data_IF_659657184833
#
_entry.id   IF_659657184833
#
_cell.length_a   1.000
_cell.length_b   1.000
_cell.length_c   1.000
_cell.angle_alpha   90.00
_cell.angle_beta   90.00
_cell.angle_gamma   90.00
#
_symmetry.space_group_name_H-M   'P 1'
#
loop_
_entity.id
_entity.type
_entity.pdbx_description
1 polymer ?
#
# COMPACT_ATOMS: atom_id res chain seq x y z
N UNK A 1 21.85 7.52 -9.86
CA UNK A 1 20.65 7.79 -8.57
C UNK A 1 19.91 8.95 -8.33
N UNK A 2 18.52 8.95 -8.35
CA UNK A 2 17.69 9.95 -8.07
C UNK A 2 18.47 11.06 -7.22
N UNK A 3 19.11 11.85 -7.24
CA UNK A 3 19.21 13.45 -6.03
C UNK A 3 18.44 13.14 -4.74
N UNK A 4 18.78 13.90 -3.17
CA UNK A 4 17.96 13.52 -2.36
C UNK A 4 16.93 14.71 -2.20
N UNK A 5 16.85 15.53 -3.51
CA UNK A 5 15.87 16.86 -3.68
C UNK A 5 14.94 16.28 -4.37
N UNK A 6 15.40 14.82 -5.11
CA UNK A 6 13.85 14.32 -6.22
C UNK A 6 12.98 13.43 -5.05
N UNK A 7 13.68 13.14 -4.42
CA UNK A 7 12.90 11.64 -3.58
C UNK A 7 12.15 13.16 -2.50
N UNK A 8 12.63 13.90 -2.22
CA UNK A 8 12.08 14.80 -1.15
C UNK A 8 10.76 15.71 -1.72
N UNK A 9 11.49 16.79 -3.24
CA UNK A 9 10.04 17.31 -3.91
C UNK A 9 9.06 16.16 -4.13
N UNK A 10 9.26 14.44 -4.70
CA UNK A 10 8.12 13.53 -4.88
C UNK A 10 7.33 13.24 -3.66
N UNK A 11 7.92 13.30 -2.47
CA UNK A 11 7.02 13.10 -1.00
C UNK A 11 6.25 13.95 -0.86
N UNK A 12 6.26 15.60 -0.91
CA UNK A 12 6.02 16.76 -0.64
C UNK A 12 4.84 16.96 -1.74
N UNK A 13 4.82 16.71 -2.94
CA UNK A 13 4.19 16.58 -4.01
C UNK A 13 4.37 17.48 -5.16
N UNK A 14 5.67 17.83 -5.59
CA UNK A 14 5.29 19.22 -6.14
C UNK A 14 6.11 19.39 -7.49
N UNK A 15 6.37 17.81 -8.05
CA UNK A 15 7.06 17.93 -9.59
C UNK A 15 6.29 17.94 -10.58
N UNK A 16 6.21 18.98 -11.30
CA UNK A 16 5.68 19.08 -12.77
C UNK A 16 6.75 19.62 -13.73
N UNK A 17 6.95 18.55 -14.79
CA UNK A 17 7.97 18.95 -15.65
C UNK A 17 7.37 19.75 -16.85
N UNK A 18 7.67 20.52 -17.24
CA UNK A 18 7.51 21.95 -18.46
C UNK A 18 8.18 21.41 -19.46
N UNK A 19 7.98 20.42 -20.17
CA UNK A 19 8.53 19.82 -21.34
C UNK A 19 7.48 19.91 -22.59
N UNK A 20 7.32 20.47 -23.80
CA UNK A 20 6.20 19.81 -24.75
C UNK A 20 6.80 18.70 -25.30
N UNK A 21 5.47 17.94 -24.83
CA UNK A 21 5.34 16.44 -25.09
C UNK A 21 4.41 15.78 -25.68
N UNK A 22 4.67 14.99 -26.67
CA UNK A 22 3.26 13.91 -27.45
C UNK A 22 2.97 13.07 -27.33
N UNK A 23 1.65 12.51 -27.01
CA UNK A 23 0.90 11.82 -27.25
C UNK A 23 1.33 10.80 -28.21
N UNK A 24 1.98 9.74 -28.33
CA UNK A 24 2.10 8.51 -29.25
C UNK A 24 1.97 7.18 -28.66
N UNK A 25 0.42 6.87 -28.19
CA UNK A 25 -0.12 5.75 -27.81
C UNK A 25 1.03 4.07 -28.40
N UNK A 26 1.32 4.50 -29.66
CA UNK A 26 2.16 3.14 -30.58
C UNK A 26 2.92 2.96 -29.73
N UNK A 27 3.93 3.78 -29.14
CA UNK A 27 5.52 3.47 -28.36
C UNK A 27 5.18 3.12 -26.67
N UNK A 28 4.17 3.19 -26.22
CA UNK A 28 3.93 2.53 -24.85
C UNK A 28 4.09 1.29 -24.44
N UNK A 29 5.09 0.76 -23.31
CA UNK A 29 4.67 -0.47 -22.55
C UNK A 29 3.40 -1.12 -22.57
N UNK A 30 2.93 -2.53 -22.41
CA UNK A 30 1.47 -3.04 -22.82
C UNK A 30 1.83 -3.41 -21.29
N UNK A 31 1.73 -2.72 -20.28
CA UNK A 31 1.67 -3.11 -18.73
C UNK A 31 0.01 -3.31 -18.21
N UNK A 32 -0.33 -4.66 -17.59
CA UNK A 32 -1.86 -4.28 -18.03
C UNK A 32 -1.73 -4.83 -15.97
N UNK A 33 -2.96 -4.05 -15.39
CA UNK A 33 -2.97 -4.03 -13.97
C UNK A 33 -2.95 -5.81 -13.39
N UNK A 34 -1.74 -5.96 -12.67
CA UNK A 34 -1.22 -7.01 -11.84
C UNK A 34 -2.97 -7.63 -11.38
N UNK A 35 -2.87 -9.00 -11.61
CA UNK A 35 -3.73 -9.90 -11.55
C UNK A 35 -3.83 -10.89 -10.03
N UNK A 36 -2.47 -10.48 -9.07
CA UNK A 36 -2.17 -11.13 -8.04
C UNK A 36 -1.62 -10.29 -7.09
N UNK A 37 -1.48 -10.40 -5.96
CA UNK A 37 -0.54 -9.35 -4.71
C UNK A 37 0.50 -10.23 -4.30
N UNK A 38 1.69 -9.67 -3.85
CA UNK A 38 2.92 -10.44 -3.41
C UNK A 38 2.33 -10.35 -1.61
N UNK A 39 2.67 -11.87 -1.34
CA UNK A 39 2.46 -12.21 0.07
C UNK A 39 2.80 -11.15 0.92
N UNK A 40 2.12 -10.71 1.69
CA UNK A 40 2.03 -9.63 2.54
C UNK A 40 2.79 -10.15 3.97
N UNK A 41 3.70 -9.24 4.76
CA UNK A 41 3.87 -9.51 6.01
C UNK A 41 3.08 -9.08 7.16
N UNK A 42 2.56 -10.41 7.81
CA UNK A 42 1.89 -10.11 9.02
C UNK A 42 2.90 -9.08 9.92
N UNK A 43 2.05 -7.78 10.53
CA UNK A 43 3.09 -6.86 11.28
C UNK A 43 3.49 -7.76 13.09
N UNK A 44 5.01 -7.17 13.09
CA UNK A 44 5.84 -7.73 13.79
C UNK A 44 7.37 -8.42 13.50
N UNK A 45 7.76 -9.47 14.45
CA UNK A 45 9.26 -9.95 14.57
C UNK A 45 9.30 -10.99 15.17
N UNK A 46 9.60 -12.39 14.13
CA UNK A 46 9.53 -13.78 14.98
C UNK A 46 8.35 -14.54 15.44
N UNK A 47 7.63 -14.24 14.31
CA UNK A 47 6.21 -14.39 15.00
C UNK A 47 6.20 -16.37 14.89
N UNK A 48 5.21 -16.56 15.86
CA UNK A 48 5.06 -17.96 15.81
C UNK A 48 3.76 -17.97 14.87
N UNK A 49 3.75 -19.30 14.50
CA UNK A 49 2.95 -20.08 13.20
C UNK A 49 2.04 -21.03 13.55
N UNK A 50 0.76 -20.83 13.42
CA UNK A 50 -0.27 -22.23 13.54
C UNK A 50 -0.76 -22.31 12.19
N UNK A 51 -0.76 -23.48 11.67
CA UNK A 51 -1.56 -24.90 10.58
C UNK A 51 -2.79 -25.38 11.29
N UNK A 52 -3.99 -24.90 11.35
CA UNK A 52 -5.36 -25.32 11.62
C UNK A 52 -4.55 -25.16 13.38
N UNK A 53 -4.88 -25.88 14.23
CA UNK A 53 -5.03 -26.07 15.91
C UNK A 53 -3.46 -26.30 16.30
N UNK A 54 -2.63 -26.60 15.29
CA UNK A 54 -1.36 -27.21 15.54
C UNK A 54 0.10 -25.93 15.26
N UNK A 55 1.04 -25.50 16.28
CA UNK A 55 1.85 -25.09 16.48
C UNK A 55 2.98 -25.68 15.58
N UNK A 56 3.74 -25.10 14.82
CA UNK A 56 4.92 -24.85 13.87
C UNK A 56 5.83 -25.18 15.07
N UNK A 57 6.49 -26.16 15.67
CA UNK A 57 8.15 -25.75 16.98
C UNK A 57 8.65 -25.47 16.08
N UNK A 58 9.58 -24.35 16.94
CA UNK A 58 11.30 -23.96 16.48
C UNK A 58 10.93 -23.19 15.21
N UNK A 59 10.01 -23.09 14.37
CA UNK A 59 10.05 -22.11 13.36
C UNK A 59 9.21 -20.92 13.48
N UNK A 60 9.96 -20.23 13.68
CA UNK A 60 9.96 -18.28 13.79
C UNK A 60 9.58 -17.45 12.29
N UNK A 61 8.65 -16.73 11.86
CA UNK A 61 8.39 -15.80 10.71
C UNK A 61 9.41 -14.53 11.19
N UNK A 62 10.14 -14.46 10.05
CA UNK A 62 11.61 -13.08 10.43
C UNK A 62 10.94 -12.32 9.44
N UNK A 63 10.08 -10.74 9.79
CA UNK A 63 9.77 -10.24 9.08
C UNK A 63 10.51 -8.74 8.26
N UNK A 64 11.85 -8.78 9.14
CA UNK A 64 12.02 -7.45 9.23
C UNK A 64 13.74 -7.65 8.21
N UNK A 65 13.70 -6.69 7.25
CA UNK A 65 14.86 -6.29 6.50
C UNK A 65 15.62 -5.05 6.61
N UNK A 66 16.65 -5.19 6.12
CA UNK A 66 17.46 -3.83 5.48
C UNK A 66 17.43 -3.33 4.59
N UNK A 67 18.13 -1.83 3.71
CA UNK A 67 17.87 -1.02 2.74
C UNK A 67 18.76 -2.27 1.89
N UNK A 68 19.53 -2.53 2.30
CA UNK A 68 21.01 -3.24 1.18
C UNK A 68 20.08 -4.74 0.63
N UNK A 69 19.06 -5.13 1.81
CA UNK A 69 18.40 -6.99 1.11
C UNK A 69 17.72 -6.80 0.37
N UNK A 70 16.56 -5.59 0.28
CA UNK A 70 15.33 -5.44 -0.49
C UNK A 70 15.08 -5.54 -1.73
N UNK A 71 16.13 -5.89 -2.88
CA UNK A 71 16.24 -6.51 -3.96
C UNK A 71 15.80 -5.64 -5.05
N UNK A 72 16.24 -5.50 -6.02
CA UNK A 72 15.30 -5.35 -7.46
C UNK A 72 14.30 -5.49 -7.49
N UNK A 73 13.33 -4.79 -7.50
CA UNK A 73 11.89 -4.53 -7.95
C UNK A 73 11.78 -4.81 -9.34
N UNK A 74 10.73 -6.28 -9.47
CA UNK A 74 10.17 -6.53 -10.36
C UNK A 74 8.36 -5.74 -10.89
N UNK A 75 7.90 -5.51 -12.02
CA UNK A 75 6.45 -5.74 -12.02
C UNK A 75 5.77 -6.73 -12.19
N UNK A 76 4.78 -6.93 -11.08
CA UNK A 76 4.08 -8.29 -11.27
C UNK A 76 4.68 -9.25 -10.59
N UNK A 77 5.74 -9.35 -9.69
CA UNK A 77 6.80 -10.60 -9.38
C UNK A 77 6.09 -11.53 -8.98
N UNK A 78 4.56 -11.43 -8.15
CA UNK A 78 4.27 -12.34 -7.46
C UNK A 78 4.93 -13.38 -6.81
N UNK A 79 5.10 -14.16 -6.38
CA UNK A 79 6.09 -14.92 -5.19
C UNK A 79 7.53 -15.53 -5.64
N UNK A 80 8.16 -15.45 -6.97
CA UNK A 80 9.52 -15.49 -6.93
C UNK A 80 10.17 -15.11 -8.17
N UNK A 81 10.81 -13.99 -8.27
CA UNK A 81 11.56 -13.55 -9.09
C UNK A 81 12.90 -13.70 -9.07
N UNK A 82 14.16 -13.58 -10.25
CA UNK A 82 15.16 -13.30 -9.98
C UNK A 82 15.80 -12.43 -11.21
N UNK A 83 16.65 -11.15 -10.87
CA UNK A 83 17.18 -9.97 -11.31
C UNK A 83 18.77 -10.15 -11.19
N UNK A 84 19.48 -10.46 -12.16
CA UNK A 84 20.87 -10.87 -12.20
C UNK A 84 21.51 -9.17 -11.91
N UNK A 85 23.04 -9.39 -11.53
CA UNK A 85 23.73 -8.30 -11.07
C UNK A 85 23.48 -6.85 -12.40
N UNK A 86 23.77 -7.40 -13.11
CA UNK A 86 23.73 -6.64 -14.97
C UNK A 86 22.85 -5.80 -15.09
N UNK A 87 21.52 -6.22 -14.38
CA UNK A 87 20.09 -5.95 -14.96
C UNK A 87 19.89 -5.09 -13.81
N UNK A 88 20.38 -5.03 -12.61
CA UNK A 88 20.14 -3.88 -11.55
C UNK A 88 20.59 -2.91 -11.57
N UNK A 89 19.98 -1.51 -11.52
CA UNK A 89 20.40 -0.49 -10.91
C UNK A 89 21.01 -0.28 -9.83
N UNK A 90 20.69 -1.00 -8.82
CA UNK A 90 21.28 -0.89 -7.27
C UNK A 90 22.77 -1.33 -7.37
N UNK A 91 22.95 -2.05 -8.56
CA UNK A 91 24.97 -2.34 -8.29
C UNK A 91 24.99 -4.15 -7.93
N UNK A 92 23.86 -4.45 -7.89
CA UNK A 92 24.10 -6.11 -7.11
C UNK A 92 22.35 -6.64 -7.42
N UNK A 93 22.42 -8.22 -7.55
CA UNK A 93 21.51 -8.90 -8.13
C UNK A 93 20.72 -9.54 -6.86
N UNK A 94 19.43 -10.37 -7.69
CA UNK A 94 18.59 -10.99 -6.27
C UNK A 94 17.79 -10.51 -6.78
N UNK A 95 16.50 -11.71 -5.84
CA UNK A 95 14.96 -11.86 -5.52
C UNK A 95 14.69 -10.01 -5.17
N UNK A 96 12.92 -9.80 -5.75
CA UNK A 96 12.31 -9.28 -4.72
C UNK A 96 12.41 -9.87 -2.96
N UNK A 97 13.23 -9.00 -2.07
CA UNK A 97 12.59 -9.26 -0.47
C UNK A 97 12.03 -8.21 0.25
N UNK A 98 11.07 -9.04 0.24
CA UNK A 98 9.52 -8.06 0.67
C UNK A 98 9.88 -8.49 2.45
N UNK A 99 9.31 -7.62 3.10
CA UNK A 99 9.39 -7.37 4.35
C UNK A 99 9.05 -5.88 4.85
N UNK A 100 9.07 -5.69 6.33
CA UNK A 100 8.79 -4.89 6.89
C UNK A 100 10.89 -4.36 7.53
N UNK A 101 10.38 -2.63 7.58
CA UNK A 101 11.61 -1.73 8.32
C UNK A 101 10.77 -0.60 8.77
N UNK A 102 11.87 -0.12 9.75
CA UNK A 102 11.49 1.29 10.59
C UNK A 102 11.94 2.34 9.76
N UNK A 103 11.58 3.78 9.45
CA UNK A 103 11.48 4.75 8.67
C UNK A 103 11.52 5.73 9.86
N UNK A 104 12.45 6.61 10.16
CA UNK A 104 12.45 7.94 10.76
C UNK A 104 10.93 8.97 10.78
N UNK A 105 10.93 9.41 9.45
CA UNK A 105 9.60 10.43 9.04
C UNK A 105 8.41 9.65 8.50
N UNK A 106 8.96 7.74 8.08
CA UNK A 106 7.55 7.47 7.59
C UNK A 106 7.06 6.04 8.62
N UNK A 107 7.69 5.98 9.37
CA UNK A 107 7.12 5.12 10.51
C UNK A 107 7.43 3.57 9.96
N UNK A 108 6.76 2.73 10.32
CA UNK A 108 7.19 1.22 9.53
C UNK A 108 6.40 1.25 8.15
N UNK A 109 7.32 0.20 7.31
CA UNK A 109 6.82 0.50 5.97
C UNK A 109 6.71 -0.82 5.63
N UNK A 110 5.76 -1.27 5.15
CA UNK A 110 5.77 -2.79 4.30
C UNK A 110 6.23 -3.01 3.28
N UNK A 111 7.33 -3.35 2.33
CA UNK A 111 7.53 -3.39 0.96
C UNK A 111 6.70 -3.66 0.00
N UNK A 112 5.69 -5.14 0.32
CA UNK A 112 5.04 -6.14 -0.44
C UNK A 112 4.00 -4.98 -0.91
N UNK A 113 3.24 -4.01 0.35
CA UNK A 113 2.22 -3.00 -0.46
C UNK A 113 2.77 -1.83 -1.68
N UNK A 114 4.09 -1.00 -1.01
CA UNK A 114 4.86 -0.46 -1.91
C UNK A 114 5.14 -0.53 -2.82
N UNK A 115 5.50 -1.66 -3.19
CA UNK A 115 5.74 -2.51 -4.85
C UNK A 115 4.42 -2.85 -5.25
N UNK A 116 3.25 -3.21 -4.76
CA UNK A 116 1.91 -4.28 -5.43
C UNK A 116 1.47 -2.60 -5.90
N UNK A 117 0.89 -1.49 -4.98
CA UNK A 117 0.16 -0.49 -4.85
C UNK A 117 1.18 0.20 -6.42
N UNK A 118 2.72 0.21 -6.27
CA UNK A 118 3.47 0.72 -7.63
C UNK A 118 3.10 0.33 -8.66
N UNK A 119 3.29 -1.12 -8.86
CA UNK A 119 2.85 -1.71 -10.06
C UNK A 119 1.11 -1.50 -10.63
N UNK A 120 0.20 -1.75 -9.69
CA UNK A 120 -1.18 -1.14 -9.95
C UNK A 120 -1.19 -0.11 -10.46
N UNK A 121 -0.42 1.49 -10.00
CA UNK A 121 -0.23 2.16 -10.53
C UNK A 121 0.23 2.60 -11.95
N UNK A 122 1.15 1.63 -12.15
CA UNK A 122 1.65 1.44 -13.54
C UNK A 122 -0.14 0.83 -14.85
N UNK A 123 0.30 -0.11 -13.96
CA UNK A 123 -0.68 -0.72 -14.81
C UNK A 123 -2.45 0.34 -15.02
N UNK A 124 -2.92 0.25 -14.52
CA UNK A 124 -3.91 1.39 -14.20
C UNK A 124 -3.98 2.67 -15.36
N UNK A 125 -2.37 3.29 -15.20
CA UNK A 125 -2.26 4.16 -16.18
C UNK A 125 -1.95 4.62 -17.46
N UNK A 126 -2.10 3.17 -18.19
CA UNK A 126 -1.89 3.28 -19.76
C UNK A 126 -3.45 2.80 -19.81
N UNK A 127 -4.23 1.87 -19.37
CA UNK A 127 -5.58 1.41 -19.78
C UNK A 127 -6.57 2.83 -19.45
N UNK A 128 -6.27 3.89 -18.57
CA UNK A 128 -6.80 4.95 -18.23
C UNK A 128 -6.48 5.88 -19.19
N UNK A 129 -5.26 6.02 -19.75
CA UNK A 129 -4.23 7.07 -20.51
C UNK A 129 -5.58 6.99 -21.48
N UNK A 130 -5.57 5.48 -22.50
CA UNK A 130 -5.88 5.29 -23.56
C UNK A 130 -7.58 5.46 -23.50
N UNK A 131 -8.09 5.47 -22.68
CA UNK A 131 -9.48 5.56 -22.49
C UNK A 131 -10.25 7.21 -21.87
N UNK A 132 -9.08 8.18 -21.83
CA UNK A 132 -9.29 8.95 -20.89
C UNK A 132 -10.22 9.94 -21.90
N UNK A 133 -11.43 10.37 -21.40
CA UNK A 133 -12.51 11.27 -21.90
C UNK A 133 -13.79 10.51 -21.74
N UNK A 134 -14.16 8.93 -22.07
CA UNK A 134 -14.47 8.17 -22.54
C UNK A 134 -15.29 7.54 -21.41
N UNK A 135 -16.21 7.04 -21.61
CA UNK A 135 -17.01 6.10 -20.87
C UNK A 135 -16.83 4.85 -20.67
N UNK A 136 -15.96 3.74 -19.98
CA UNK A 136 -14.95 2.80 -19.50
C UNK A 136 -15.04 2.00 -17.88
N UNK A 137 -14.67 1.15 -18.12
CA UNK A 137 -14.88 -0.47 -17.35
C UNK A 137 -13.24 -1.05 -16.78
N UNK A 138 -12.75 -1.37 -16.07
CA UNK A 138 -11.54 -1.56 -15.51
C UNK A 138 -12.20 -2.54 -14.97
N UNK A 139 -11.89 -4.14 -15.18
CA UNK A 139 -11.93 -4.96 -14.46
C UNK A 139 -10.83 -5.14 -13.39
N UNK A 140 -10.98 -5.52 -12.03
CA UNK A 140 -9.80 -5.64 -10.97
C UNK A 140 -10.37 -7.21 -10.69
N UNK A 141 -9.20 -7.96 -10.11
CA UNK A 141 -9.80 -9.16 -9.84
C UNK A 141 -10.69 -9.07 -8.62
N UNK A 142 -11.35 -9.96 -8.53
CA UNK A 142 -12.35 -10.19 -7.11
C UNK A 142 -11.99 -10.49 -6.12
N UNK A 143 -12.99 -9.53 -4.95
CA UNK A 143 -12.32 -10.83 -3.57
C UNK A 143 -13.49 -10.65 -2.80
N UNK A 144 -14.39 -9.86 -2.26
CA UNK A 144 -15.73 -9.81 -1.66
C UNK A 144 -17.10 -10.17 -2.73
N UNK A 145 -16.73 -9.27 -4.00
CA UNK A 145 -17.67 -9.64 -4.72
C UNK A 145 -16.57 -9.40 -6.29
N UNK A 146 -17.42 -8.49 -7.36
CA UNK A 146 -16.56 -8.10 -8.23
C UNK A 146 -16.25 -6.72 -8.24
N UNK A 147 -15.13 -6.04 -8.46
CA UNK A 147 -13.92 -4.97 -8.22
C UNK A 147 -14.13 -4.63 -9.55
N UNK A 148 -13.83 -3.27 -9.94
CA UNK A 148 -13.94 -2.48 -11.11
C UNK A 148 -13.55 -1.20 -10.88
N UNK A 149 -13.22 -0.19 -11.70
CA UNK A 149 -12.94 0.99 -11.71
C UNK A 149 -14.16 1.19 -12.67
N UNK A 150 -15.01 2.56 -12.78
CA UNK A 150 -16.21 2.88 -13.48
C UNK A 150 -15.37 4.46 -14.04
N UNK A 151 -15.41 4.68 -15.08
CA UNK A 151 -14.89 6.01 -15.91
C UNK A 151 -16.38 6.37 -16.63
N UNK A 152 -16.43 7.76 -16.34
CA UNK A 152 -17.27 8.60 -16.56
C UNK A 152 -16.82 9.32 -18.01
N UNK A 153 -17.58 9.58 -19.13
CA UNK A 153 -16.99 10.67 -20.07
C UNK A 153 -17.51 11.80 -19.84
N UNK A 154 -16.18 12.21 -19.92
CA UNK A 154 -15.98 14.27 -20.12
C UNK A 154 -15.51 14.93 -21.33
N UNK A 155 -15.50 16.06 -21.17
CA UNK A 155 -14.57 16.50 -22.17
C UNK A 155 -13.23 16.72 -22.34
N UNK A 156 -12.20 15.81 -22.56
CA UNK A 156 -10.91 15.78 -23.07
C UNK A 156 -10.32 16.68 -23.60
N UNK A 157 -11.05 17.50 -24.56
CA UNK A 157 -10.47 17.88 -25.88
C UNK A 157 -10.27 19.23 -25.47
N UNK A 158 -10.29 20.00 -24.81
CA UNK A 158 -9.34 21.33 -24.21
C UNK A 158 -8.13 20.94 -23.64
N UNK A 159 -8.16 19.35 -23.07
CA UNK A 159 -6.89 19.17 -22.46
C UNK A 159 -5.25 19.17 -23.41
N UNK A 160 -4.56 19.91 -23.04
CA UNK A 160 -3.25 19.61 -24.17
C UNK A 160 -2.80 17.74 -23.48
N UNK A 161 -2.12 17.16 -24.35
CA UNK A 161 -1.32 15.96 -23.91
C UNK A 161 -0.49 15.78 -22.94
N UNK A 162 0.12 16.77 -22.22
CA UNK A 162 0.30 17.49 -21.13
C UNK A 162 -0.25 17.01 -19.47
N UNK A 163 -1.61 17.75 -20.00
CA UNK A 163 -2.92 17.75 -19.16
C UNK A 163 -3.49 16.08 -19.33
N UNK A 164 -3.97 15.67 -20.23
CA UNK A 164 -3.89 14.34 -20.09
C UNK A 164 -3.26 13.50 -19.63
N UNK A 165 -1.81 13.43 -19.70
CA UNK A 165 -1.35 12.96 -19.09
C UNK A 165 -1.17 12.92 -17.62
N UNK A 166 -1.19 14.17 -16.99
CA UNK A 166 -1.17 14.51 -15.78
C UNK A 166 -2.28 13.77 -15.17
N UNK A 167 -3.77 14.13 -15.86
CA UNK A 167 -5.03 13.86 -15.26
C UNK A 167 -4.72 12.36 -14.83
N UNK A 168 -4.34 11.39 -16.28
CA UNK A 168 -4.06 10.22 -16.16
C UNK A 168 -3.52 9.54 -15.21
N UNK A 169 -2.18 10.19 -14.63
CA UNK A 169 -1.15 10.17 -13.72
C UNK A 169 -1.76 9.71 -12.42
N UNK A 170 -1.96 10.64 -12.15
CA UNK A 170 -3.10 11.23 -10.48
C UNK A 170 -4.30 9.94 -10.28
N UNK A 171 -5.33 10.04 -11.95
CA UNK A 171 -6.37 9.02 -11.41
C UNK A 171 -5.81 7.70 -11.26
N UNK A 172 -4.41 6.99 -11.91
CA UNK A 172 -4.27 5.83 -11.67
C UNK A 172 -3.49 5.50 -10.15
N UNK A 173 -2.74 6.82 -9.47
CA UNK A 173 -2.35 6.89 -8.70
C UNK A 173 -2.85 6.51 -7.59
N UNK A 174 -4.40 7.33 -7.28
CA UNK A 174 -5.87 7.71 -6.52
C UNK A 174 -6.71 5.94 -6.44
N UNK A 175 -6.96 5.52 -7.64
CA UNK A 175 -7.34 4.36 -8.08
C UNK A 175 -6.18 3.16 -7.62
N UNK A 176 -4.80 3.19 -7.52
CA UNK A 176 -4.28 2.14 -7.25
C UNK A 176 -4.39 1.85 -6.04
N UNK A 177 -4.12 3.11 -5.02
CA UNK A 177 -4.31 3.03 -3.82
C UNK A 177 -5.56 2.99 -3.06
N UNK A 178 -6.79 3.24 -3.83
CA UNK A 178 -8.38 2.72 -3.20
C UNK A 178 -8.14 1.37 -3.85
N UNK A 179 -7.87 0.73 -4.82
CA UNK A 179 -7.35 -1.07 -4.52
C UNK A 179 -6.76 -1.01 -3.83
N UNK A 180 -6.10 -0.78 -2.66
CA UNK A 180 -5.14 -1.34 -2.08
C UNK A 180 -5.88 -1.14 -0.53
N UNK A 181 -6.97 -0.28 -0.34
CA UNK A 181 -8.01 0.42 0.63
C UNK A 181 -8.80 -0.77 0.64
N UNK A 182 -9.73 -0.91 -0.62
CA UNK A 182 -10.58 -2.34 -0.76
C UNK A 182 -10.06 -3.48 -0.17
N UNK A 183 -8.68 -3.74 -0.40
CA UNK A 183 -7.95 -5.10 0.00
C UNK A 183 -8.12 -5.07 1.35
N UNK A 184 -8.26 -4.12 2.05
CA UNK A 184 -8.13 -4.04 3.39
C UNK A 184 -9.37 -4.28 4.25
N UNK A 185 -10.46 -3.72 3.78
CA UNK A 185 -11.84 -3.87 3.75
C UNK A 185 -12.12 -5.28 3.10
N UNK A 186 -11.61 -6.01 2.41
CA UNK A 186 -11.44 -7.29 1.87
C UNK A 186 -11.64 -8.17 2.92
N UNK A 187 -10.32 -8.13 3.42
CA UNK A 187 -9.28 -9.09 4.47
C UNK A 187 -10.09 -8.73 5.96
N UNK A 188 -10.60 -7.82 6.14
CA UNK A 188 -11.14 -7.74 7.52
C UNK A 188 -12.57 -8.38 7.64
N UNK A 189 -13.80 -8.69 6.36
CA UNK A 189 -14.80 -9.28 6.09
C UNK A 189 -14.60 -10.51 5.90
N UNK A 190 -13.36 -11.01 6.03
CA UNK A 190 -13.06 -12.80 5.90
C UNK A 190 -12.52 -12.86 4.03
N UNK A 191 -12.27 -12.40 3.02
CA UNK A 191 -11.19 -12.23 2.13
C UNK A 191 -10.19 -13.27 2.65
N UNK A 192 -9.59 -13.63 1.41
CA UNK A 192 -8.34 -14.50 1.42
C UNK A 192 -7.63 -14.80 0.65
N UNK A 193 -6.43 -14.59 0.03
CA UNK A 193 -6.17 -14.87 -1.46
C UNK A 193 -5.43 -16.06 -1.23
N UNK A 194 -5.01 -17.23 -0.08
CA UNK A 194 -4.90 -18.61 0.06
C UNK A 194 -5.83 -19.00 1.00
N UNK A 195 -6.56 -20.11 -0.06
CA UNK A 195 -7.64 -21.12 0.65
C UNK A 195 -7.05 -21.65 1.86
N UNK A 196 -7.76 -21.25 2.87
CA UNK A 196 -7.23 -21.79 4.41
C UNK A 196 -6.19 -21.25 5.53
N UNK A 197 -6.09 -19.59 4.65
CA UNK A 197 -4.94 -19.00 5.64
C UNK A 197 -5.87 -17.97 5.70
N UNK A 198 -6.26 -17.78 6.95
CA UNK A 198 -7.26 -16.07 7.07
C UNK A 198 -6.58 -15.26 7.44
N UNK A 199 -6.69 -14.30 6.02
CA UNK A 199 -5.88 -13.21 6.09
C UNK A 199 -6.14 -11.86 7.10
N UNK A 200 -7.60 -12.31 7.91
CA UNK A 200 -7.75 -11.03 8.72
C UNK A 200 -7.33 -10.45 9.83
N UNK A 201 -5.68 -11.05 9.68
CA UNK A 201 -4.48 -10.22 10.72
C UNK A 201 -4.05 -9.03 10.41
N UNK A 202 -3.62 -9.37 8.90
CA UNK A 202 -3.33 -7.91 7.97
C UNK A 202 -3.94 -6.92 7.73
N UNK A 203 -5.39 -7.51 7.81
CA UNK A 203 -6.62 -6.36 7.28
C UNK A 203 -6.50 -4.87 8.01
N UNK A 204 -6.06 -4.05 7.59
CA UNK A 204 -5.71 -2.18 8.39
C UNK A 204 -4.18 -2.81 9.34
N UNK A 205 -3.84 -3.23 8.86
CA UNK A 205 -2.49 -2.80 9.54
C UNK A 205 -1.82 -1.36 9.68
N UNK A 206 -0.91 -1.29 10.85
CA UNK A 206 -0.39 0.12 11.28
C UNK A 206 0.16 0.69 9.79
N UNK A 207 1.00 0.24 9.32
CA UNK A 207 1.92 0.41 8.07
C UNK A 207 1.25 0.62 6.76
N UNK A 208 0.16 -0.71 6.50
CA UNK A 208 -0.37 -0.43 5.44
C UNK A 208 -0.51 0.31 4.17
N UNK A 209 -1.63 1.42 4.79
CA UNK A 209 -1.78 2.41 4.40
C UNK A 209 -1.10 3.37 3.99
N UNK A 210 -0.10 3.33 4.39
CA UNK A 210 0.66 4.61 4.22
C UNK A 210 2.41 4.07 3.54
N UNK A 211 2.08 2.85 3.73
CA UNK A 211 3.26 2.26 2.33
C UNK A 211 2.46 1.75 0.82
N UNK A 212 1.37 1.57 1.11
CA UNK A 212 0.49 1.55 -0.26
C UNK A 212 0.77 2.88 -0.73
N UNK A 213 0.14 3.90 -0.09
CA UNK A 213 0.50 5.36 -0.56
C UNK A 213 1.49 5.63 -0.97
N UNK A 214 2.69 5.60 -0.06
CA UNK A 214 4.46 5.29 -0.67
C UNK A 214 4.60 4.78 -2.26
N UNK A 215 4.32 3.74 -2.23
CA UNK A 215 4.07 2.94 -3.81
C UNK A 215 3.45 3.82 -4.44
N UNK A 216 2.26 4.06 -4.63
CA UNK A 216 1.57 5.69 -5.59
C UNK A 216 2.42 6.31 -6.14
N UNK A 217 2.77 6.88 -4.62
CA UNK A 217 3.68 8.25 -4.91
C UNK A 217 5.15 8.31 -5.98
N UNK A 218 5.74 7.31 -5.34
CA UNK A 218 6.83 6.75 -6.54
C UNK A 218 6.47 6.55 -7.86
N UNK A 219 5.20 5.83 -7.78
CA UNK A 219 5.48 5.55 -9.50
C UNK A 219 4.28 6.34 -10.01
N UNK A 220 3.94 7.79 -9.59
CA UNK A 220 3.11 8.83 -10.10
C UNK A 220 4.18 9.71 -10.43
N UNK A 221 5.01 9.53 -9.85
CA UNK A 221 6.79 10.84 -9.79
C UNK A 221 7.30 10.30 -10.81
N UNK A 222 7.45 8.55 -11.35
CA UNK A 222 7.98 8.01 -12.39
C UNK A 222 7.55 8.69 -13.49
N UNK A 223 6.00 8.51 -13.73
CA UNK A 223 4.65 9.08 -14.76
C UNK A 223 5.10 10.11 -15.02
N UNK A 224 4.96 11.01 -14.30
CA UNK A 224 4.98 13.07 -14.34
C UNK A 224 6.51 12.86 -14.99
N UNK A 225 7.38 12.14 -14.75
CA UNK A 225 8.87 12.64 -15.35
C UNK A 225 9.57 11.58 -16.61
N UNK A 226 8.29 10.53 -16.85
CA UNK A 226 7.86 10.09 -17.97
C UNK A 226 9.24 9.03 -18.05
N UNK A 227 9.77 8.56 -17.03
CA UNK A 227 10.83 7.19 -16.51
C UNK A 227 10.51 6.36 -17.10
N UNK A 228 9.48 5.64 -17.46
CA UNK A 228 8.65 4.18 -17.71
C UNK A 228 8.57 3.83 -18.99
N UNK A 229 9.52 4.29 -20.03
CA UNK A 229 8.93 4.20 -21.27
C UNK A 229 9.55 2.49 -21.75
N UNK A 230 9.90 1.25 -21.16
CA UNK A 230 9.83 0.11 -21.05
C UNK A 230 9.67 -0.87 -19.75
N UNK A 231 9.08 -1.80 -19.14
CA UNK A 231 9.35 -2.65 -18.02
C UNK A 231 10.63 -2.23 -17.33
N UNK A 232 11.81 -2.28 -18.11
CA UNK A 232 12.98 -2.82 -17.98
C UNK A 232 13.09 -0.88 -17.29
N UNK A 233 13.07 0.00 -17.82
CA UNK A 233 13.16 1.17 -17.18
C UNK A 233 12.54 1.16 -16.13
N UNK A 234 11.27 0.86 -16.08
CA UNK A 234 10.01 1.31 -14.93
C UNK A 234 10.88 0.11 -13.20
N UNK A 235 11.67 -1.12 -13.96
CA UNK A 235 11.62 -2.39 -12.51
C UNK A 235 13.07 -0.97 -12.21
N UNK A 236 13.94 -0.84 -12.90
CA UNK A 236 15.07 0.22 -12.39
C UNK A 236 15.17 1.21 -11.70
N UNK A 237 14.22 2.19 -12.22
CA UNK A 237 13.27 3.43 -11.51
C UNK A 237 12.69 3.29 -10.19
N UNK A 238 11.69 2.23 -10.65
CA UNK A 238 11.20 2.03 -9.09
C UNK A 238 12.16 1.99 -8.07
N UNK A 239 13.37 0.54 -8.60
CA UNK A 239 14.26 0.12 -7.62
C UNK A 239 14.86 1.07 -6.89
N UNK A 240 15.79 2.19 -7.73
CA UNK A 240 16.44 3.82 -7.31
C UNK A 240 15.47 4.45 -6.56
N UNK A 241 14.09 4.49 -6.71
CA UNK A 241 13.57 5.97 -6.36
C UNK A 241 12.82 5.15 -4.82
N UNK A 242 12.37 3.76 -4.81
CA UNK A 242 12.10 3.28 -3.81
C UNK A 242 13.35 3.70 -2.30
N UNK A 243 14.12 3.03 -3.05
CA UNK A 243 15.65 3.02 -1.92
C UNK A 243 15.79 4.57 -1.56
N UNK A 244 15.85 5.68 -2.61
CA UNK A 244 16.33 6.85 -2.27
C UNK A 244 14.98 7.61 -1.56
N UNK A 245 13.95 6.95 -1.15
CA UNK A 245 12.45 7.36 -0.46
C UNK A 245 12.63 6.61 0.97
N UNK A 246 13.36 5.52 1.00
CA UNK A 246 13.68 4.87 2.27
C UNK A 246 14.40 5.70 2.63
N UNK A 247 15.58 5.99 2.37
CA UNK A 247 16.68 7.27 2.68
C UNK A 247 16.25 8.16 3.46
N UNK A 248 15.55 9.09 2.21
CA UNK A 248 14.91 10.31 2.73
C UNK A 248 13.90 10.27 3.81
N UNK A 249 13.10 9.26 4.07
CA UNK A 249 12.56 8.47 5.27
C UNK A 249 12.99 8.65 6.75
N UNK A 250 14.74 8.53 6.58
CA UNK A 250 15.74 8.25 7.26
C UNK A 250 15.17 6.65 7.66
N UNK A 251 15.19 5.77 7.10
CA UNK A 251 15.36 4.43 7.20
C UNK A 251 16.47 4.02 8.29
N UNK A 252 16.60 3.59 9.29
CA UNK A 252 17.29 2.69 10.10
C UNK A 252 17.70 1.41 10.03
N UNK A 253 18.46 1.02 10.48
CA UNK A 253 19.49 -0.02 10.62
C UNK A 253 18.31 -1.28 11.03
N UNK A 254 18.83 -2.42 10.65
CA UNK A 254 17.52 -3.64 10.67
C UNK A 254 17.31 -3.87 12.42
N UNK A 255 18.71 -3.94 13.25
CA UNK A 255 18.25 -4.21 14.76
C UNK A 255 18.19 -3.20 15.31
N UNK A 256 17.79 -1.80 14.73
CA UNK A 256 16.69 -0.91 15.36
C UNK A 256 15.36 -1.04 14.90
N UNK A 257 15.01 -1.35 13.64
CA UNK A 257 13.78 -1.45 13.51
C UNK A 257 13.16 -3.18 13.73
N UNK A 258 14.00 -4.08 14.43
CA UNK A 258 13.54 -5.48 15.50
C UNK A 258 13.17 -4.62 16.85
N UNK A 259 14.75 -3.62 17.51
CA UNK A 259 14.11 -3.05 18.69
C UNK A 259 12.96 -2.15 18.37
N UNK A 260 13.07 -1.36 17.46
CA UNK A 260 11.34 -0.78 17.82
C UNK A 260 9.84 -1.69 17.49
N UNK A 261 10.17 -2.78 17.11
CA UNK A 261 9.00 -3.97 16.89
C UNK A 261 8.90 -4.24 18.23
N UNK A 262 10.12 -4.55 19.11
CA UNK A 262 9.86 -5.28 20.54
C UNK A 262 9.10 -4.01 21.64
N UNK A 263 9.83 -2.80 21.09
CA UNK A 263 9.46 -2.25 22.12
C UNK A 263 7.90 -1.76 22.09
N UNK A 264 7.04 -1.77 21.02
CA UNK A 264 5.49 -1.90 20.65
C UNK A 264 5.03 -3.34 20.52
N UNK A 265 5.76 -4.62 21.26
CA UNK A 265 4.91 -5.63 21.28
C UNK A 265 4.10 -5.20 22.98
N UNK A 266 3.10 -6.27 22.95
CA UNK A 266 2.33 -5.78 24.28
C UNK A 266 0.94 -5.09 23.44
N UNK A 267 1.55 -3.63 22.35
CA UNK A 267 0.38 -2.50 22.99
C UNK A 267 -0.01 -2.46 20.84
N UNK A 268 1.00 -2.54 20.25
CA UNK A 268 0.56 -2.73 18.55
C UNK A 268 0.51 -4.17 18.39
N UNK A 269 1.34 -5.12 18.76
CA UNK A 269 1.22 -6.12 18.51
C UNK A 269 1.46 -7.47 19.42
N UNK A 270 1.59 -8.45 19.24
CA UNK A 270 1.65 -9.14 20.20
C UNK A 270 2.38 -10.71 20.09
N UNK A 271 3.63 -10.67 20.34
CA UNK A 271 4.69 -11.40 19.86
C UNK A 271 4.14 -12.94 20.80
N UNK A 272 3.10 -13.12 21.82
CA UNK A 272 2.38 -14.31 22.40
C UNK A 272 1.65 -15.29 21.60
N UNK A 273 0.99 -14.26 21.00
CA UNK A 273 0.13 -14.72 19.73
C UNK A 273 0.53 -15.45 18.39
N UNK A 274 0.30 -16.25 17.95
CA UNK A 274 0.18 -16.68 16.54
C UNK A 274 -0.55 -16.69 15.25
N UNK A 275 0.36 -16.37 14.21
CA UNK A 275 -0.17 -16.48 13.03
C UNK A 275 -0.98 -17.71 12.56
N UNK A 276 -2.37 -17.69 12.10
CA UNK A 276 -3.44 -16.25 11.57
C UNK A 276 -4.33 -15.72 12.54
N UNK A 277 -3.98 -15.49 13.62
CA UNK A 277 -4.89 -15.11 15.21
C UNK A 277 -4.99 -13.14 14.58
N UNK A 278 -6.09 -13.01 14.32
CA UNK A 278 -7.02 -11.23 13.82
C UNK A 278 -6.07 -10.36 14.87
N UNK A 279 -5.94 -10.91 16.20
CA UNK A 279 -5.68 -9.89 17.36
C UNK A 279 -4.07 -10.17 17.86
N UNK A 280 -3.53 -11.01 16.80
CA UNK A 280 -2.03 -10.35 17.25
C UNK A 280 -1.05 -8.88 16.65
N UNK A 281 -2.66 -8.41 16.16
CA UNK A 281 -2.10 -7.26 15.47
C UNK A 281 -3.51 -6.53 16.14
N UNK A 282 -2.69 -5.60 17.24
CA UNK A 282 -3.59 -4.91 18.64
C UNK A 282 -3.65 -3.43 18.00
N UNK A 283 -3.14 -2.43 17.58
CA UNK A 283 -3.25 -1.50 16.92
C UNK A 283 -3.42 -1.31 15.45
N UNK A 284 -4.36 -1.02 14.60
CA UNK A 284 -5.02 -1.04 13.59
C UNK A 284 -4.95 0.31 12.77
N UNK A 285 -5.43 0.56 11.80
CA UNK A 285 -4.95 2.26 10.80
C UNK A 285 -6.39 2.23 9.94
N UNK A 286 -7.83 3.16 10.17
CA UNK A 286 -8.71 2.94 9.93
C UNK A 286 -9.13 4.08 9.27
N UNK A 287 -7.87 5.23 9.36
CA UNK A 287 -8.33 6.20 8.73
C UNK A 287 -7.72 6.60 7.21
N UNK A 288 -8.96 6.41 6.33
CA UNK A 288 -8.87 5.91 4.82
C UNK A 288 -8.81 7.17 4.21
N UNK A 289 -8.59 7.05 3.21
CA UNK A 289 -8.63 8.66 2.32
C UNK A 289 -7.22 8.93 1.22
N UNK A 290 -7.32 10.27 0.61
CA UNK A 290 -6.22 10.58 0.16
C UNK A 290 -5.03 11.20 0.83
N UNK A 291 -5.52 11.16 2.47
CA UNK A 291 -4.45 11.99 3.09
C UNK A 291 -3.62 10.47 4.14
N UNK A 292 -2.41 10.35 4.07
CA UNK A 292 -1.69 9.14 4.97
C UNK A 292 -0.68 9.89 5.99
N UNK A 293 -0.77 9.74 7.10
CA UNK A 293 -0.10 9.82 8.42
C UNK A 293 0.70 8.51 8.82
N UNK A 294 2.19 8.35 9.13
CA UNK A 294 2.40 6.76 10.06
C UNK A 294 2.64 7.08 11.09
N UNK A 295 1.81 6.16 11.89
CA UNK A 295 1.61 5.65 13.13
C UNK A 295 3.35 6.01 13.85
N UNK A 296 3.15 7.06 14.51
CA UNK A 296 4.51 7.05 15.48
C UNK A 296 4.32 6.67 17.02
N UNK A 297 5.54 6.36 17.16
CA UNK A 297 6.31 6.12 18.84
C UNK A 297 6.02 7.47 19.56
N UNK A 298 5.42 6.65 20.60
CA UNK A 298 5.97 8.10 22.07
C UNK A 298 7.34 7.83 22.58
N UNK A 299 7.90 8.82 23.42
CA UNK A 299 8.45 8.36 24.42
C UNK A 299 8.56 7.12 25.27
N UNK A 300 7.03 6.95 25.65
CA UNK A 300 6.64 5.64 26.81
C UNK A 300 6.40 4.66 25.60
N UNK A 301 6.34 4.66 24.44
CA UNK A 301 6.52 2.83 23.68
C UNK A 301 7.70 2.69 23.68
N UNK A 302 8.99 3.34 23.52
CA UNK A 302 9.94 2.66 23.52
C UNK A 302 10.67 2.73 24.94
N UNK A 303 9.94 3.48 26.24
CA UNK A 303 10.29 3.17 27.23
C UNK A 303 12.02 3.33 27.53
N UNK A 304 12.55 3.19 28.63
CA UNK A 304 13.78 3.42 29.21
C UNK A 304 14.63 2.54 28.53
N UNK A 305 14.59 1.42 28.34
CA UNK A 305 15.29 0.61 27.99
C UNK A 305 16.05 0.86 26.33
N UNK A 306 15.06 1.65 25.60
CA UNK A 306 15.59 2.17 24.55
C UNK A 306 15.37 3.57 24.39
N UNK A 307 16.74 4.32 25.32
CA UNK A 307 16.61 5.28 25.36
C UNK A 307 17.79 6.19 23.72
N UNK A 308 18.34 4.90 23.56
CA UNK A 308 19.18 5.23 22.64
C UNK A 308 18.18 5.45 21.44
N UNK A 309 17.07 4.91 21.26
CA UNK A 309 16.08 5.24 19.95
C UNK A 309 15.02 6.44 20.04
N UNK A 310 15.10 6.87 21.19
CA UNK A 310 13.91 8.17 22.02
C UNK A 310 13.89 9.77 20.48
N UNK A 311 14.99 9.31 19.93
CA UNK A 311 15.28 10.16 18.46
C UNK A 311 14.12 10.31 17.57
N UNK A 312 14.19 8.79 17.38
CA UNK A 312 12.69 8.41 16.25
C UNK A 312 11.19 9.38 17.24
N UNK A 313 10.80 9.08 17.97
CA UNK A 313 9.58 9.33 18.23
C UNK A 313 9.90 11.08 18.35
N UNK A 314 11.10 11.70 18.24
CA UNK A 314 10.76 13.00 18.43
C UNK A 314 11.33 13.74 16.14
N UNK A 315 11.32 12.49 15.57
CA UNK A 315 11.04 13.43 14.19
C UNK A 315 10.30 14.05 13.66
N UNK A 316 9.93 14.79 12.81
CA UNK A 316 8.74 15.13 11.89
C UNK A 316 8.38 13.73 11.09
N UNK A 317 6.87 13.79 11.14
CA UNK A 317 6.43 12.57 10.33
C UNK A 317 6.24 13.25 8.83
N UNK A 318 6.27 12.46 7.99
CA UNK A 318 6.28 12.99 6.58
C UNK A 318 4.72 12.65 6.43
N UNK A 319 3.79 13.39 5.95
CA UNK A 319 2.60 13.22 5.57
C UNK A 319 2.87 13.10 3.64
N UNK A 320 1.46 11.97 3.36
CA UNK A 320 1.62 11.45 1.96
C UNK A 320 0.82 11.89 1.42
N UNK A 321 0.14 12.76 0.59
CA UNK A 321 -0.94 13.42 0.06
C UNK A 321 -1.31 12.58 -1.56
N UNK A 322 -2.53 12.52 -1.93
CA UNK A 322 -2.81 12.51 -3.10
C UNK A 322 -4.23 13.56 -3.51
N UNK A 323 -3.41 14.54 -4.78
CA UNK A 323 -4.89 15.42 -5.00
C UNK A 323 -6.09 14.55 -5.25
N UNK A 324 -7.35 15.67 -4.64
CA UNK A 324 -8.45 14.91 -5.36
C UNK A 324 -9.02 15.30 -6.68
N UNK A 325 -8.08 16.71 -7.32
CA UNK A 325 -8.16 17.62 -7.86
C UNK A 325 -7.01 17.86 -8.67
N UNK A 326 -7.37 17.84 -9.83
CA UNK A 326 -6.22 18.21 -11.08
C UNK A 326 -6.30 19.03 -11.94
N UNK A 327 -5.52 19.84 -12.78
CA UNK A 327 -5.99 20.40 -14.31
C UNK A 327 -7.82 21.30 -13.68
N UNK A 328 -7.89 21.60 -13.06
CA UNK A 328 -9.34 22.17 -12.55
C UNK A 328 -10.48 20.55 -12.36
N UNK A 329 -9.99 19.69 -12.85
CA UNK A 329 -11.72 18.42 -12.49
C UNK A 329 -10.90 18.16 -11.38
N UNK A 330 -12.20 17.56 -11.13
CA UNK A 330 -12.49 16.87 -9.69
C UNK A 330 -12.26 14.90 -9.92
N UNK A 331 -11.40 14.90 -9.55
CA UNK A 331 -10.99 13.21 -10.31
C UNK A 331 -12.16 12.07 -9.59
N UNK A 332 -12.88 12.18 -8.63
CA UNK A 332 -14.06 11.24 -8.61
C UNK A 332 -15.31 11.28 -8.83
N UNK A 333 -14.90 12.62 -10.03
CA UNK A 333 -16.48 12.52 -11.02
C UNK A 333 -15.73 12.05 -12.32
N UNK A 334 -14.49 11.90 -12.58
CA UNK A 334 -14.20 11.31 -13.75
C UNK A 334 -14.10 9.70 -13.32
N UNK A 335 -13.43 8.92 -12.38
CA UNK A 335 -13.27 7.74 -12.35
C UNK A 335 -13.55 6.95 -10.97
N UNK A 336 -14.51 5.80 -10.36
CA UNK A 336 -14.63 5.79 -9.09
C UNK A 336 -14.18 3.83 -9.04
N UNK A 337 -13.48 3.70 -7.68
CA UNK A 337 -12.80 2.16 -7.56
C UNK A 337 -14.66 1.84 -6.68
N UNK A 338 -14.81 0.39 -7.74
CA UNK A 338 -16.63 0.05 -7.45
C UNK A 338 -16.09 -1.07 -6.71
N UNK A 339 -16.60 -1.65 -5.53
CA UNK A 339 -16.68 -2.93 -4.56
C UNK A 339 -17.96 -3.43 -4.32
N UNK A 340 -18.52 -4.76 -5.34
CA UNK A 340 -19.67 -5.43 -5.11
C UNK A 340 -19.90 -6.26 -3.83
N UNK A 341 -20.48 -6.65 -3.29
CA UNK A 341 -20.50 -7.80 -2.14
C UNK A 341 -21.20 -9.20 -2.18
N UNK A 342 -20.75 -9.83 -2.87
CA UNK A 342 -21.02 -11.53 -3.14
C UNK A 342 -22.37 -11.50 -2.06
N UNK A 343 -22.82 -12.40 -1.93
CA UNK A 343 -24.29 -12.73 -0.97
C UNK A 343 -23.34 -13.86 -0.25
N UNK A 344 -22.43 -14.20 -0.23
CA UNK A 344 -21.53 -15.41 0.53
C UNK A 344 -20.98 -14.38 1.74
N UNK A 345 -20.65 -12.84 1.47
CA UNK A 345 -19.86 -11.93 2.40
C UNK A 345 -21.20 -10.95 3.00
N UNK A 346 -22.57 -11.26 2.57
CA UNK A 346 -23.30 -10.27 3.37
C UNK A 346 -23.26 -10.18 5.03
N UNK A 347 -23.43 -11.58 5.31
CA UNK A 347 -23.76 -11.43 6.86
C UNK A 347 -21.99 -11.23 7.86
N UNK A 348 -21.04 -10.97 7.00
CA UNK A 348 -19.60 -10.01 7.65
C UNK A 348 -19.95 -8.32 7.40
N UNK A 349 -20.78 -8.04 6.88
CA UNK A 349 -21.31 -6.78 6.97
C UNK A 349 -22.46 -6.57 7.91
N UNK A 350 -23.37 -7.11 8.47
CA UNK A 350 -24.62 -7.37 9.45
C UNK A 350 -24.10 -6.10 10.43
N UNK A 351 -23.02 -5.77 10.70
CA UNK A 351 -22.49 -4.24 11.66
C UNK A 351 -22.60 -2.84 11.08
N UNK A 352 -22.71 -2.62 9.72
CA UNK A 352 -22.98 -2.08 9.09
C UNK A 352 -24.08 -1.14 8.18
N UNK A 353 -25.10 -0.26 8.23
CA UNK A 353 -26.34 -0.14 8.04
C UNK A 353 -26.22 -0.56 6.34
N UNK A 354 -27.12 -1.16 5.77
CA UNK A 354 -27.12 -2.19 4.03
C UNK A 354 -27.24 -1.21 3.46
N UNK A 355 -28.11 0.31 3.74
CA UNK A 355 -27.66 1.45 2.88
C UNK A 355 -26.26 1.69 1.98
N UNK A 356 -25.25 1.45 3.22
CA UNK A 356 -23.77 1.80 2.84
C UNK A 356 -23.21 0.69 1.80
N UNK A 357 -23.63 -0.61 1.71
CA UNK A 357 -22.87 -1.49 1.21
C UNK A 357 -23.94 -2.65 0.22
N UNK A 358 -24.78 -2.39 0.33
CA UNK A 358 -25.71 -3.26 -0.12
C UNK A 358 -26.27 -3.56 -1.63
N UNK A 359 -26.17 -2.56 -2.08
CA UNK A 359 -25.91 -2.12 -3.77
C UNK A 359 -24.62 -2.85 -4.17
N UNK A 360 -23.93 -1.53 -4.09
CA UNK A 360 -22.20 -1.08 -4.10
C UNK A 360 -21.41 -0.21 -3.53
N UNK A 361 -20.21 -0.34 -3.57
CA UNK A 361 -19.46 0.15 -2.66
C UNK A 361 -18.43 1.06 -3.52
N UNK A 362 -18.65 2.22 -3.13
CA UNK A 362 -17.71 3.33 -3.92
C UNK A 362 -16.43 3.56 -3.07
N UNK A 363 -14.97 4.04 -3.63
CA UNK A 363 -14.43 4.39 -2.72
C UNK A 363 -14.59 5.30 -1.34
N UNK A 364 -15.53 6.18 -1.98
CA UNK A 364 -16.12 7.45 -1.07
C UNK A 364 -16.56 6.75 0.14
N UNK A 365 -17.12 5.91 0.22
CA UNK A 365 -17.83 4.93 1.59
C UNK A 365 -16.58 4.29 2.44
N UNK A 366 -15.52 3.98 1.96
CA UNK A 366 -14.45 3.21 2.42
C UNK A 366 -14.34 3.49 3.91
N UNK A 367 -14.07 5.00 4.18
CA UNK A 367 -13.78 5.56 5.32
C UNK A 367 -14.51 5.18 6.38
N UNK A 368 -16.30 5.04 5.86
CA UNK A 368 -17.10 5.16 6.92
C UNK A 368 -17.37 3.70 7.09
N UNK A 369 -16.92 2.70 6.33
CA UNK A 369 -16.93 1.08 6.19
C UNK A 369 -15.65 0.96 7.62
N UNK A 370 -14.40 1.34 7.04
CA UNK A 370 -13.90 1.25 7.85
C UNK A 370 -13.74 1.93 9.42
N UNK A 371 -14.44 2.84 9.65
CA UNK A 371 -15.18 3.17 11.10
C UNK A 371 -16.10 2.45 11.75
N UNK A 372 -16.80 1.62 10.75
CA UNK A 372 -17.54 0.43 11.55
C UNK A 372 -16.67 -0.44 12.02
N UNK A 373 -15.66 -0.91 10.80
CA UNK A 373 -14.78 -2.30 11.49
C UNK A 373 -14.01 -2.14 12.51
N UNK A 374 -13.31 -0.40 12.92
CA UNK A 374 -12.69 0.13 13.81
C UNK A 374 -13.72 -0.41 15.26
N UNK A 375 -15.27 0.21 15.25
CA UNK A 375 -16.09 -0.04 16.60
C UNK A 375 -16.22 -1.45 17.00
N UNK A 376 -16.55 -2.24 15.82
CA UNK A 376 -16.42 -3.62 16.09
C UNK A 376 -15.13 -4.35 16.79
N UNK A 377 -13.90 -4.53 15.97
CA UNK A 377 -12.45 -4.66 16.23
C UNK A 377 -12.60 -4.16 18.36
N UNK A 378 -12.58 -3.29 18.54
CA UNK A 378 -12.77 -2.75 19.92
C UNK A 378 -14.02 -2.98 20.59
N UNK A 379 -15.15 -3.81 20.36
CA UNK A 379 -15.81 -4.83 21.18
C UNK A 379 -15.36 -6.01 20.93
N UNK A 380 -14.75 -6.04 19.85
CA UNK A 380 -14.40 -7.75 20.28
C UNK A 380 -13.27 -7.62 21.00
N UNK A 381 -12.01 -6.73 21.15
CA UNK A 381 -10.91 -6.93 21.97
C UNK A 381 -11.22 -6.60 23.33
N UNK A 382 -12.22 -6.16 23.86
CA UNK A 382 -12.72 -5.95 24.63
C UNK A 382 -13.38 -6.99 25.78
N UNK A 383 -14.48 -7.71 24.66
CA UNK A 383 -14.88 -8.90 25.48
C UNK A 383 -13.98 -10.19 25.64
N UNK A 384 -12.52 -9.94 24.71
CA UNK A 384 -11.36 -10.57 25.14
C UNK A 384 -10.46 -10.88 26.35
N UNK A 385 -10.78 -9.28 26.79
CA UNK A 385 -9.76 -8.87 27.80
C UNK A 385 -10.76 -9.42 29.15
N UNK A 386 -11.90 -9.46 28.74
CA UNK A 386 -12.88 -9.95 29.86
C UNK A 386 -12.54 -11.42 30.27
N UNK A 387 -12.37 -12.84 29.11
CA UNK A 387 -12.39 -13.37 29.24
C UNK A 387 -11.00 -14.00 29.82
N UNK A 388 -10.23 -13.18 29.61
CA UNK A 388 -8.51 -13.97 30.10
C UNK A 388 -8.30 -13.01 31.14
N UNK A 389 -9.53 -12.76 32.25
CA UNK A 389 -9.48 -12.31 33.49
C UNK A 389 -10.55 -13.14 34.35
#
# INVERSE_FOLDING_TARGET
MPSSNQAADMLEGDLTTNQNWYLDESRYPRLTVPQNVRPCCAFGDMQKVKIGPVPVPFFRLNNVVELEEIGPHKFASGIYHYTPSSSSALGHGGSENNGILYTQKGGFIDLAHVRDTADDTMGLFFEILANLGQAHRIDLPAELGPRYVEMASFDASSLTDEQRWSVAAHLAARLAYFKAESHEIAQWHGYASFSGWPETISAYSLEDLYSNMLGAKIVLNLIQQHKMLSEREYNQNVSLLLNASLQELGVVDKSQSKLVLAAVDGKWWNSHESIPNKYMVLQRHYDLGDVQTPHRLTPELLGKENSNLQYLAQSPAIVLTLPASVESLDLDNIAKLVLEVAPSYADTFNHIPKRIWSERIEHTQFPVIAKYAELQDGQEMKALDVTEK
#
